data_IF_239065710207
#
_entry.id   IF_239065710207
#
_cell.length_a   1.000
_cell.length_b   1.000
_cell.length_c   1.000
_cell.angle_alpha   90.00
_cell.angle_beta   90.00
_cell.angle_gamma   90.00
#
_symmetry.space_group_name_H-M   'P 1'
#
loop_
_entity.id
_entity.type
_entity.pdbx_description
1 polymer ?
#
# COMPACT_ATOMS: atom_id res chain seq x y z
N UNK A 1 -9.70 -6.75 4.23
CA UNK A 1 -9.14 -6.54 5.46
C UNK A 1 -10.13 -6.05 6.59
N UNK A 2 -9.48 -6.34 7.76
CA UNK A 2 -10.33 -6.37 8.98
C UNK A 2 -9.26 -5.65 10.45
N UNK A 3 -9.02 -4.04 10.34
CA UNK A 3 -8.49 -3.03 10.99
C UNK A 3 -9.31 -2.71 12.12
N UNK A 4 -8.44 -3.10 13.26
CA UNK A 4 -9.49 -3.48 15.11
C UNK A 4 -8.35 -2.16 15.87
N UNK A 5 -9.32 -1.73 17.12
CA UNK A 5 -8.84 -1.07 17.76
C UNK A 5 -7.93 -1.90 18.99
N UNK A 6 -7.05 -1.29 19.65
CA UNK A 6 -6.18 -1.01 20.51
C UNK A 6 -6.77 -1.98 21.18
N UNK A 7 -8.18 -1.54 21.93
CA UNK A 7 -9.58 -1.74 23.02
C UNK A 7 -9.62 -3.06 22.81
N UNK A 8 -10.00 -3.33 21.15
CA UNK A 8 -11.06 -4.70 20.40
C UNK A 8 -9.78 -5.69 20.62
N UNK A 9 -8.34 -5.43 20.40
CA UNK A 9 -7.54 -6.26 20.48
C UNK A 9 -7.30 -7.36 21.82
N UNK A 10 -7.17 -6.19 22.83
CA UNK A 10 -6.88 -6.51 24.18
C UNK A 10 -8.20 -6.82 25.47
N UNK A 11 -9.44 -6.49 25.21
CA UNK A 11 -10.81 -7.19 25.34
C UNK A 11 -11.19 -8.60 24.40
N UNK A 12 -10.73 -8.64 23.63
CA UNK A 12 -11.55 -9.58 22.86
C UNK A 12 -10.46 -10.36 21.71
N UNK A 13 -9.12 -10.94 23.13
CA UNK A 13 -8.28 -11.64 22.09
C UNK A 13 -8.48 -12.85 21.52
N UNK A 14 -9.35 -13.80 22.14
CA UNK A 14 -9.74 -14.69 20.88
C UNK A 14 -10.05 -14.93 20.10
N UNK A 15 -11.60 -13.60 19.83
CA UNK A 15 -12.01 -13.54 18.44
C UNK A 15 -11.19 -12.98 17.31
N UNK A 16 -10.20 -11.82 18.07
CA UNK A 16 -8.66 -11.62 17.04
C UNK A 16 -8.10 -12.86 16.01
N UNK A 17 -8.09 -14.17 17.01
CA UNK A 17 -7.69 -14.81 16.66
C UNK A 17 -8.62 -16.05 15.62
N UNK A 18 -9.67 -16.47 16.64
CA UNK A 18 -11.21 -16.61 15.37
C UNK A 18 -10.62 -15.92 14.24
N UNK A 19 -10.98 -14.92 13.68
CA UNK A 19 -10.88 -14.09 12.46
C UNK A 19 -9.72 -14.57 11.64
N UNK A 20 -8.48 -14.35 12.27
CA UNK A 20 -6.98 -15.11 11.78
C UNK A 20 -7.05 -16.49 11.34
N UNK A 21 -7.58 -17.61 12.12
CA UNK A 21 -7.58 -18.24 11.70
C UNK A 21 -8.94 -18.76 10.70
N UNK A 22 -9.95 -17.95 10.45
CA UNK A 22 -11.29 -17.89 9.41
C UNK A 22 -10.79 -17.23 8.17
N UNK A 23 -9.53 -16.71 8.34
CA UNK A 23 -8.88 -16.28 6.65
C UNK A 23 -7.85 -17.04 6.82
N UNK A 24 -7.21 -18.21 7.41
CA UNK A 24 -6.29 -18.85 7.40
C UNK A 24 -7.03 -19.65 6.62
N UNK A 25 -7.92 -20.34 7.04
CA UNK A 25 -8.97 -21.57 6.82
C UNK A 25 -9.65 -21.36 5.21
N UNK A 26 -10.17 -19.87 5.22
CA UNK A 26 -10.64 -19.91 3.47
C UNK A 26 -9.67 -19.68 2.10
N UNK A 27 -8.33 -19.26 3.10
CA UNK A 27 -7.14 -19.04 2.29
C UNK A 27 -6.29 -20.63 1.68
N UNK A 28 -6.54 -21.45 2.68
CA UNK A 28 -6.47 -22.92 2.39
C UNK A 28 -7.08 -23.96 1.74
N UNK A 29 -8.61 -23.60 1.83
CA UNK A 29 -9.88 -24.10 1.54
C UNK A 29 -9.27 -24.57 -0.38
N UNK A 30 -9.60 -26.03 -0.56
CA UNK A 30 -9.35 -26.79 -1.79
C UNK A 30 -10.98 -26.57 -2.57
N UNK A 31 -10.94 -24.56 -2.91
CA UNK A 31 -11.72 -24.32 -3.83
C UNK A 31 -11.22 -23.71 -5.07
N UNK A 32 -12.04 -23.16 -6.28
CA UNK A 32 -11.27 -22.58 -6.73
C UNK A 32 -11.42 -20.98 -6.90
N UNK A 33 -10.19 -20.47 -7.37
CA UNK A 33 -9.77 -19.13 -6.85
C UNK A 33 -11.14 -17.87 -7.23
N UNK A 34 -11.62 -18.57 -8.25
CA UNK A 34 -12.80 -17.43 -8.99
C UNK A 34 -13.79 -17.32 -8.11
N UNK A 35 -14.34 -18.66 -6.94
CA UNK A 35 -14.86 -18.70 -5.88
C UNK A 35 -14.86 -17.79 -4.73
N UNK A 36 -13.30 -18.26 -4.49
CA UNK A 36 -12.49 -17.88 -2.97
C UNK A 36 -11.80 -16.37 -3.30
N UNK A 37 -12.18 -15.41 -3.37
CA UNK A 37 -11.18 -14.57 -3.23
C UNK A 37 -10.31 -14.07 -2.15
N UNK A 38 -10.15 -15.13 -0.60
CA UNK A 38 -9.45 -15.04 0.36
C UNK A 38 -7.98 -15.87 -0.60
N UNK A 39 -8.46 -17.19 -0.78
CA UNK A 39 -7.74 -18.15 -1.49
C UNK A 39 -6.64 -17.39 -2.76
N UNK A 40 -7.34 -16.69 -4.06
CA UNK A 40 -7.05 -15.72 -5.09
C UNK A 40 -5.95 -14.95 -4.39
N UNK A 41 -6.39 -14.22 -3.45
CA UNK A 41 -5.18 -12.90 -3.19
C UNK A 41 -4.06 -13.81 -2.24
N UNK A 42 -4.30 -14.67 -1.85
CA UNK A 42 -3.25 -15.12 -0.44
C UNK A 42 -2.44 -16.02 -2.00
N UNK A 43 -2.64 -16.98 -2.67
CA UNK A 43 -2.09 -17.37 -3.98
C UNK A 43 -1.22 -16.08 -4.87
N UNK A 44 -1.87 -15.39 -5.17
CA UNK A 44 -1.23 -14.12 -5.78
C UNK A 44 -0.17 -13.09 -5.12
N UNK A 45 -0.87 -13.16 -3.46
CA UNK A 45 0.58 -12.59 -2.89
C UNK A 45 1.54 -13.97 -2.61
N UNK A 46 1.50 -14.76 -2.38
CA UNK A 46 2.66 -15.90 -2.42
C UNK A 46 3.37 -15.81 -3.55
N UNK A 47 2.86 -16.11 -4.65
CA UNK A 47 3.87 -15.95 -6.44
C UNK A 47 4.83 -14.94 -6.23
N UNK A 48 4.09 -13.54 -5.59
CA UNK A 48 4.45 -11.92 -6.01
C UNK A 48 6.01 -12.14 -4.76
N UNK A 49 5.42 -12.32 -3.44
CA UNK A 49 6.17 -12.38 -2.83
C UNK A 49 6.82 -13.73 -2.00
N UNK A 50 7.06 -14.15 -2.48
CA UNK A 50 7.58 -15.87 -2.03
C UNK A 50 7.56 -16.07 -0.40
N UNK A 51 6.61 -15.66 0.00
CA UNK A 51 6.03 -15.99 1.19
C UNK A 51 5.28 -17.35 1.63
N UNK A 52 5.23 -17.59 2.68
CA UNK A 52 4.21 -18.91 3.29
C UNK A 52 2.41 -18.51 3.43
N UNK A 53 1.48 -19.70 3.05
CA UNK A 53 0.37 -18.93 2.71
C UNK A 53 -0.46 -18.60 4.42
N UNK A 54 0.33 -18.94 5.13
CA UNK A 54 -0.28 -18.69 6.70
C UNK A 54 0.36 -16.99 6.31
N UNK A 55 1.35 -16.17 5.64
CA UNK A 55 1.57 -15.16 5.93
C UNK A 55 0.96 -13.83 4.52
N UNK A 56 0.78 -14.78 3.51
CA UNK A 56 -0.21 -14.23 2.67
C UNK A 56 -1.75 -14.44 3.07
N UNK A 57 -2.25 -14.85 4.31
CA UNK A 57 -3.43 -14.71 4.26
C UNK A 57 -3.85 -14.19 5.76
N UNK A 58 -2.93 -13.26 6.01
CA UNK A 58 -2.99 -12.42 7.16
C UNK A 58 -4.04 -11.20 6.53
N UNK A 59 -5.53 -11.41 7.09
CA UNK A 59 -5.95 -10.16 6.92
C UNK A 59 -6.46 -9.28 8.54
N UNK A 60 -5.93 -9.42 9.25
CA UNK A 60 -6.50 -8.90 10.66
C UNK A 60 -5.45 -7.88 11.11
N UNK A 61 -5.56 -7.25 11.01
CA UNK A 61 -4.97 -6.03 11.85
C UNK A 61 -5.18 -5.01 12.77
N UNK A 62 -4.09 -4.70 13.73
CA UNK A 62 -4.20 -3.81 14.68
C UNK A 62 -2.61 -2.71 15.03
N UNK A 63 -3.03 -2.20 15.88
CA UNK A 63 -1.78 -1.59 16.67
C UNK A 63 -0.93 -2.53 17.25
N UNK A 64 0.14 -2.48 17.67
CA UNK A 64 1.60 -3.26 18.41
C UNK A 64 0.83 -3.18 19.68
N UNK A 65 1.08 -4.10 20.27
CA UNK A 65 0.90 -4.48 21.80
C UNK A 65 1.11 -3.01 22.66
N UNK A 66 0.29 -2.61 23.56
CA UNK A 66 0.15 -1.56 24.09
C UNK A 66 0.25 -0.26 23.59
N UNK A 67 0.06 -0.22 22.15
CA UNK A 67 -0.01 0.93 21.46
C UNK A 67 -1.77 1.12 20.89
N UNK A 68 -2.49 2.46 21.58
CA UNK A 68 -3.39 2.06 20.53
C UNK A 68 -3.83 3.64 19.92
N UNK A 69 -4.88 3.52 18.69
CA UNK A 69 -4.93 4.63 18.00
C UNK A 69 -4.25 4.80 16.68
N UNK A 70 -5.00 5.47 15.53
CA UNK A 70 -3.91 5.57 14.68
C UNK A 70 -3.20 6.76 14.97
N UNK A 71 -3.43 7.83 16.00
CA UNK A 71 -2.78 9.19 16.14
C UNK A 71 -3.28 10.15 15.38
N UNK A 72 -4.29 9.51 14.20
CA UNK A 72 -4.67 10.51 13.25
C UNK A 72 -5.33 12.01 13.60
N UNK A 73 -6.12 11.24 14.64
CA UNK A 73 -7.24 12.61 15.59
C UNK A 73 -6.10 13.57 15.89
N UNK A 74 -5.08 12.55 16.58
CA UNK A 74 -4.16 13.69 17.47
C UNK A 74 -3.46 14.74 16.60
N UNK A 75 -3.08 14.63 15.22
CA UNK A 75 -2.46 14.90 14.12
C UNK A 75 -3.67 15.91 13.54
N UNK A 76 -4.61 15.77 13.27
CA UNK A 76 -5.95 16.57 12.81
C UNK A 76 -6.14 17.74 13.91
N UNK A 77 -6.28 17.31 15.60
CA UNK A 77 -6.55 18.33 16.48
C UNK A 77 -5.58 19.18 16.84
N UNK A 78 -4.01 18.69 16.51
CA UNK A 78 -2.48 19.80 16.92
C UNK A 78 -2.51 20.47 15.46
N UNK A 79 -3.16 20.58 14.11
CA UNK A 79 -2.60 21.02 13.38
C UNK A 79 -1.50 20.88 12.78
N UNK A 80 -0.71 19.87 13.20
CA UNK A 80 0.73 19.30 13.33
C UNK A 80 1.04 18.40 11.78
N UNK A 81 0.11 18.86 11.07
CA UNK A 81 0.26 17.69 9.30
C UNK A 81 0.50 19.56 8.36
N UNK A 82 0.97 19.02 7.34
CA UNK A 82 1.14 20.31 5.87
C UNK A 82 0.29 18.91 4.60
N UNK A 83 0.23 17.86 4.76
CA UNK A 83 -0.09 17.19 4.03
C UNK A 83 -1.23 16.00 4.04
N UNK A 84 -2.63 15.70 4.08
CA UNK A 84 -2.98 14.28 4.19
C UNK A 84 -1.95 13.32 4.29
N UNK A 85 -1.66 13.36 3.34
CA UNK A 85 -0.47 11.74 3.07
C UNK A 85 0.11 11.59 4.49
N UNK A 86 0.53 12.33 5.56
CA UNK A 86 1.13 12.22 6.74
C UNK A 86 -0.18 11.72 7.77
N UNK A 87 -1.06 11.71 7.32
CA UNK A 87 -2.45 10.92 7.98
C UNK A 87 -2.39 10.03 7.60
N UNK A 88 -2.42 9.13 6.53
CA UNK A 88 -2.07 8.26 5.93
C UNK A 88 -1.28 7.10 6.11
N UNK A 89 -0.12 7.91 6.45
CA UNK A 89 1.62 7.60 7.28
C UNK A 89 1.09 7.08 8.39
N UNK A 90 0.86 7.69 9.48
CA UNK A 90 0.68 7.23 10.91
C UNK A 90 -0.14 6.35 10.97
N UNK A 91 -1.18 5.97 10.06
CA UNK A 91 -2.10 4.87 10.32
C UNK A 91 -1.77 4.09 9.51
N UNK A 92 -1.17 4.12 8.86
CA UNK A 92 -0.31 2.46 8.42
C UNK A 92 0.97 1.97 9.49
N UNK A 93 1.55 3.03 9.72
CA UNK A 93 2.74 2.90 10.71
C UNK A 93 2.19 1.89 12.27
N UNK A 94 1.16 2.76 12.61
CA UNK A 94 0.39 2.77 13.88
C UNK A 94 -0.78 1.66 14.05
N UNK A 95 -1.05 0.66 12.25
CA UNK A 95 -2.19 0.04 12.25
C UNK A 95 -1.60 -1.21 11.85
N UNK A 96 -0.38 -1.12 11.08
CA UNK A 96 0.55 -2.02 9.81
C UNK A 96 1.17 -3.51 10.72
N UNK A 97 0.33 -3.67 11.71
CA UNK A 97 0.79 -4.81 13.23
C UNK A 97 -0.50 -5.74 12.37
N UNK A 98 -0.02 -7.25 11.73
CA UNK A 98 -1.21 -8.11 11.66
C UNK A 98 -0.86 -9.25 12.86
N UNK A 99 -2.03 -10.04 12.95
CA UNK A 99 -2.38 -10.88 13.37
C UNK A 99 -2.49 -12.29 13.48
N UNK A 100 -1.64 -13.31 13.08
CA UNK A 100 -2.21 -14.73 13.34
C UNK A 100 -3.04 -15.19 13.80
N UNK A 101 -2.78 -16.64 13.64
CA UNK A 101 -3.35 -17.35 14.82
C UNK A 101 -2.74 -17.93 15.86
N UNK A 102 -1.09 -17.44 16.26
CA UNK A 102 -0.89 -16.96 17.23
C UNK A 102 -0.84 -15.94 18.12
N UNK A 103 -1.72 -15.33 17.24
CA UNK A 103 -2.54 -14.03 18.40
C UNK A 103 -1.25 -12.87 18.21
N UNK A 104 0.26 -12.98 17.92
CA UNK A 104 1.14 -12.52 17.91
C UNK A 104 1.19 -11.16 17.07
N UNK A 105 1.00 -9.79 17.23
CA UNK A 105 1.78 -8.92 15.94
C UNK A 105 2.47 -8.89 15.86
N UNK A 106 2.89 -9.22 14.29
CA UNK A 106 3.59 -9.04 13.27
C UNK A 106 3.97 -7.75 12.44
N UNK A 107 4.64 -6.71 12.01
CA UNK A 107 4.87 -5.53 11.41
C UNK A 107 4.36 -6.34 10.00
N UNK A 108 3.44 -6.25 8.98
CA UNK A 108 3.00 -6.29 8.00
C UNK A 108 2.88 -5.29 7.24
N UNK A 109 3.63 -4.43 6.83
CA UNK A 109 2.98 -2.98 6.03
C UNK A 109 2.82 -3.11 4.78
N UNK A 110 3.68 -4.10 4.11
CA UNK A 110 3.85 -4.33 2.71
C UNK A 110 1.91 -5.05 2.05
N UNK A 111 1.63 -5.64 3.47
CA UNK A 111 0.69 -6.93 2.81
C UNK A 111 -0.46 -5.90 3.44
N UNK A 112 -0.52 -5.22 4.48
CA UNK A 112 -1.47 -3.97 4.34
C UNK A 112 -1.89 -2.82 3.13
N UNK A 113 -0.71 -2.34 2.36
CA UNK A 113 -0.91 -2.07 1.11
C UNK A 113 -1.43 -2.69 0.29
N UNK A 114 -1.18 -4.23 -0.09
CA UNK A 114 -1.69 -4.64 -0.79
C UNK A 114 -3.25 -5.04 -0.85
N UNK A 115 -3.43 -4.64 0.34
CA UNK A 115 -4.77 -4.54 0.63
C UNK A 115 -5.86 -3.60 0.38
N UNK A 116 -4.85 -2.19 0.22
CA UNK A 116 -5.60 -0.46 -0.13
C UNK A 116 -4.50 -0.18 -1.37
N UNK A 117 -3.29 0.34 -0.88
CA UNK A 117 -2.85 0.87 -2.06
C UNK A 117 -2.88 -0.05 -3.68
N UNK A 118 -2.62 -0.72 -3.12
CA UNK A 118 -2.49 -2.24 -4.97
C UNK A 118 -3.30 -2.76 -4.59
N UNK A 119 -5.05 -2.46 -4.06
CA UNK A 119 -6.43 -3.26 -4.13
C UNK A 119 -6.76 -2.61 -5.74
N UNK A 120 -7.29 -3.38 -6.51
CA UNK A 120 -7.87 -2.70 -7.62
C UNK A 120 -9.42 -1.74 -6.83
N UNK A 121 -10.02 -2.73 -6.31
CA UNK A 121 -11.50 -1.82 -5.73
C UNK A 121 -11.05 -0.92 -4.82
N UNK A 122 -9.93 -0.57 -4.41
CA UNK A 122 -9.61 0.98 -3.50
C UNK A 122 -8.64 1.43 -4.10
N UNK A 123 -8.00 1.47 -5.30
CA UNK A 123 -7.29 2.72 -6.24
C UNK A 123 -8.46 3.03 -7.12
N UNK A 124 -9.11 2.14 -7.93
CA UNK A 124 -10.47 2.31 -8.50
C UNK A 124 -11.74 3.37 -8.06
N UNK A 125 -12.12 3.16 -6.73
CA UNK A 125 -12.42 4.00 -5.48
C UNK A 125 -11.51 5.08 -5.78
N UNK A 126 -10.75 5.09 -5.66
CA UNK A 126 -10.06 6.82 -4.63
C UNK A 126 -9.84 7.52 -6.43
N UNK A 127 -9.88 6.93 -7.75
CA UNK A 127 -9.44 7.53 -8.99
C UNK A 127 -10.99 8.35 -9.41
N UNK A 128 -12.15 7.10 -8.61
CA UNK A 128 -13.93 7.86 -9.44
C UNK A 128 -13.70 9.38 -8.14
N UNK A 129 -12.96 9.88 -7.12
CA UNK A 129 -13.21 11.11 -6.50
C UNK A 129 -11.97 11.94 -7.18
N UNK A 130 -11.43 11.74 -8.13
CA UNK A 130 -10.91 12.70 -9.06
C UNK A 130 -9.55 12.82 -8.18
N UNK A 131 -8.93 14.41 -8.11
CA UNK A 131 -8.40 15.08 -7.83
C UNK A 131 -7.64 14.78 -6.64
N UNK A 132 -8.24 14.45 -5.40
CA UNK A 132 -8.27 14.22 -3.96
C UNK A 132 -8.13 12.75 -3.93
N UNK A 133 -8.32 12.03 -4.79
CA UNK A 133 -8.26 10.50 -4.72
C UNK A 133 -6.76 9.96 -5.67
N UNK A 134 -6.38 10.52 -6.43
CA UNK A 134 -4.93 10.92 -6.65
C UNK A 134 -3.97 11.08 -5.90
N UNK A 135 -4.30 12.02 -5.00
CA UNK A 135 -3.56 12.93 -4.35
C UNK A 135 -3.15 11.38 -3.35
N UNK A 136 -4.14 11.18 -2.56
CA UNK A 136 -4.17 9.72 -1.68
C UNK A 136 -3.25 8.53 -1.98
N UNK A 137 -3.65 8.27 -3.39
CA UNK A 137 -2.79 7.34 -3.75
C UNK A 137 -1.17 7.92 -4.11
N UNK A 138 -1.15 8.77 -4.42
CA UNK A 138 0.33 9.34 -4.06
C UNK A 138 1.01 9.45 -2.80
N UNK A 139 0.33 9.58 -1.98
CA UNK A 139 0.58 9.67 -0.58
C UNK A 139 0.68 8.13 0.25
N UNK A 140 0.23 7.41 -0.25
CA UNK A 140 0.39 6.09 0.35
C UNK A 140 1.57 5.26 -0.30
N UNK A 141 1.76 5.68 -1.44
CA UNK A 141 3.27 5.40 -1.99
C UNK A 141 4.33 6.53 -1.05
N UNK A 142 4.22 7.69 -0.67
CA UNK A 142 5.25 8.66 -0.04
C UNK A 142 5.34 7.76 1.44
N UNK A 143 4.56 7.01 1.83
CA UNK A 143 4.59 6.31 3.15
C UNK A 143 5.82 5.70 2.95
N UNK A 144 5.40 4.93 1.34
CA UNK A 144 6.25 3.66 1.02
C UNK A 144 7.92 3.80 1.14
N UNK A 145 7.98 4.72 0.38
CA UNK A 145 9.40 5.65 0.79
C UNK A 145 9.49 5.91 2.32
N UNK A 146 8.79 6.76 3.01
CA UNK A 146 9.11 6.52 4.26
C UNK A 146 9.43 5.43 5.34
N UNK A 147 9.08 4.16 5.16
CA UNK A 147 9.61 3.21 5.85
C UNK A 147 10.84 2.30 5.07
N UNK A 148 11.45 2.15 4.21
CA UNK A 148 12.36 2.29 3.59
C UNK A 148 13.30 3.09 4.32
N UNK A 149 13.12 3.87 4.68
CA UNK A 149 14.13 4.93 5.03
C UNK A 149 14.16 5.03 6.34
N UNK A 150 13.14 4.67 7.46
CA UNK A 150 13.38 4.41 8.72
C UNK A 150 13.67 2.90 8.90
N UNK A 151 12.98 2.19 8.39
CA UNK A 151 13.03 0.03 8.82
C UNK A 151 14.48 -0.02 7.92
N UNK A 152 15.42 1.23 7.00
CA UNK A 152 16.72 0.10 6.36
C UNK A 152 16.00 -0.44 4.94
N UNK A 153 17.26 -0.60 4.31
CA UNK A 153 16.98 -1.51 3.10
C UNK A 153 16.57 -2.73 2.92
N UNK A 154 15.03 -3.29 2.30
CA UNK A 154 14.88 -4.07 2.40
C UNK A 154 13.32 -4.39 3.46
N UNK A 155 13.26 -3.02 4.31
CA UNK A 155 11.77 -2.97 5.07
C UNK A 155 10.34 -3.17 4.42
N UNK A 156 10.38 -2.16 3.25
CA UNK A 156 9.59 -2.66 2.19
C UNK A 156 10.19 -3.49 0.91
N UNK A 157 9.32 -4.88 0.48
CA UNK A 157 9.78 -5.98 -0.25
C UNK A 157 9.38 -4.84 -1.59
N UNK A 158 10.91 -5.28 -2.50
CA UNK A 158 10.60 -4.82 -4.04
C UNK A 158 9.52 -5.38 -4.88
N UNK A 159 8.69 -5.53 -4.46
CA UNK A 159 7.39 -6.28 -5.27
C UNK A 159 6.49 -5.13 -4.99
N UNK A 160 6.53 -4.44 -3.91
CA UNK A 160 5.50 -3.42 -3.59
C UNK A 160 6.09 -2.00 -4.83
N UNK A 161 7.16 -1.61 -4.90
CA UNK A 161 7.68 -0.57 -6.11
C UNK A 161 7.45 -1.20 -7.51
N UNK A 162 7.57 -2.32 -7.38
CA UNK A 162 7.41 -3.20 -8.54
C UNK A 162 5.83 -3.16 -9.48
N UNK A 163 4.87 -3.18 -8.44
CA UNK A 163 3.03 -3.68 -8.84
C UNK A 163 2.98 -2.12 -9.09
N UNK A 164 3.49 -0.81 -7.99
CA UNK A 164 3.00 0.23 -7.87
C UNK A 164 3.71 1.05 -9.09
N UNK A 165 4.99 0.52 -9.75
CA UNK A 165 5.11 1.64 -11.21
C UNK A 165 4.20 0.84 -12.18
N UNK A 166 4.34 -0.87 -12.10
CA UNK A 166 3.49 -1.42 -13.37
C UNK A 166 2.29 -0.96 -13.31
N UNK A 167 1.46 -0.56 -12.59
CA UNK A 167 0.15 -0.41 -12.40
C UNK A 167 -0.14 1.05 -12.10
N UNK A 168 0.81 2.22 -11.59
CA UNK A 168 -0.24 3.57 -11.89
C UNK A 168 0.99 4.39 -13.25
N UNK A 169 1.89 3.94 -13.12
CA UNK A 169 3.21 4.34 -14.13
C UNK A 169 3.19 4.31 -15.68
N UNK A 170 3.27 2.84 -15.29
CA UNK A 170 3.99 1.99 -16.82
C UNK A 170 2.49 1.30 -17.47
N UNK A 171 1.55 1.42 -16.76
CA UNK A 171 0.25 1.29 -18.01
C UNK A 171 0.26 2.83 -17.84
N UNK A 172 -0.21 2.79 -19.74
CA UNK A 172 -0.66 4.25 -20.18
C UNK A 172 -1.29 4.40 -19.85
N UNK A 173 -2.96 3.91 -19.79
CA UNK A 173 -4.28 4.08 -19.49
C UNK A 173 -4.25 4.72 -18.02
N UNK A 174 -3.67 3.76 -17.24
CA UNK A 174 -3.92 4.12 -16.05
C UNK A 174 -3.15 5.50 -15.98
N UNK A 175 -1.63 5.44 -16.12
CA UNK A 175 -1.12 6.70 -16.11
C UNK A 175 -1.74 8.27 -16.53
N UNK A 176 -2.72 7.70 -17.78
CA UNK A 176 -3.12 9.19 -18.68
C UNK A 176 -4.38 9.70 -17.32
N UNK A 177 -5.26 8.00 -17.09
CA UNK A 177 -6.47 8.32 -15.96
C UNK A 177 -6.03 9.10 -14.75
N UNK A 178 -5.29 9.45 -14.59
CA UNK A 178 -4.20 9.71 -12.94
C UNK A 178 -3.60 11.03 -13.42
N UNK A 179 -3.67 10.86 -14.55
CA UNK A 179 -2.89 12.30 -14.74
C UNK A 179 -3.96 13.53 -15.14
N UNK A 180 -4.99 13.25 -16.20
CA UNK A 180 -5.89 13.55 -16.52
C UNK A 180 -6.88 14.28 -14.66
N UNK A 181 -6.92 13.53 -13.68
CA UNK A 181 -7.58 13.63 -12.49
C UNK A 181 -6.70 14.79 -11.51
N UNK A 182 -5.27 14.48 -11.56
CA UNK A 182 -4.16 15.09 -10.87
C UNK A 182 -2.74 14.92 -11.20
N UNK A 183 -2.72 15.89 -12.05
CA UNK A 183 -0.97 16.01 -13.08
C UNK A 183 -0.07 16.38 -12.09
N UNK A 184 -0.01 17.26 -11.31
CA UNK A 184 0.75 17.38 -10.15
C UNK A 184 1.21 15.84 -9.21
N UNK A 185 -0.17 14.97 -8.80
CA UNK A 185 0.10 14.02 -8.19
C UNK A 185 0.10 12.86 -9.10
N UNK A 186 0.12 12.70 -10.29
CA UNK A 186 0.82 11.45 -10.76
C UNK A 186 2.17 11.35 -11.30
N UNK A 187 2.80 12.88 -11.33
CA UNK A 187 4.25 12.77 -11.45
C UNK A 187 4.76 12.44 -10.16
N UNK A 188 4.30 12.73 -9.16
CA UNK A 188 4.59 12.60 -7.32
C UNK A 188 4.97 10.96 -7.54
N UNK A 189 3.96 10.37 -7.90
CA UNK A 189 4.23 8.63 -8.15
C UNK A 189 5.00 8.21 -8.61
N UNK A 190 5.41 8.80 -9.92
CA UNK A 190 6.69 8.66 -11.06
C UNK A 190 7.83 8.90 -9.82
N UNK A 191 8.22 9.89 -9.49
CA UNK A 191 9.23 11.10 -8.89
C UNK A 191 9.65 9.77 -7.58
N UNK A 192 8.47 9.71 -7.15
CA UNK A 192 8.77 8.80 -5.57
C UNK A 192 9.08 7.42 -5.59
N UNK A 193 8.75 6.80 -6.85
CA UNK A 193 9.13 5.76 -7.82
C UNK A 193 10.60 5.67 -8.14
N UNK A 194 11.20 6.92 -8.20
CA UNK A 194 12.75 6.81 -9.04
C UNK A 194 13.59 7.03 -7.57
N UNK A 195 12.81 8.09 -6.72
CA UNK A 195 13.47 8.41 -5.57
C UNK A 195 13.50 7.03 -4.43
N UNK A 196 12.96 6.15 -4.62
CA UNK A 196 12.96 4.94 -3.83
C UNK A 196 13.93 3.95 -4.71
N UNK A 197 14.54 4.31 -6.01
CA UNK A 197 15.55 3.46 -6.90
C UNK A 197 17.32 4.11 -6.42
N UNK A 198 17.00 5.61 -6.66
CA UNK A 198 17.99 6.59 -5.93
C UNK A 198 18.82 6.14 -4.78
N UNK A 199 17.71 5.82 -3.96
CA UNK A 199 18.03 5.54 -2.57
C UNK A 199 18.62 3.98 -2.45
N UNK A 200 18.30 3.49 -3.53
CA UNK A 200 18.61 2.15 -3.56
C UNK A 200 17.63 0.99 -2.27
N UNK A 201 16.23 1.47 -2.31
CA UNK A 201 15.14 0.65 -1.89
C UNK A 201 14.70 0.27 -3.01
N UNK A 202 14.68 0.14 -3.95
CA UNK A 202 13.77 -0.90 -5.44
C UNK A 202 15.07 -0.81 -6.54
N UNK A 203 15.34 -1.53 -6.55
CA UNK A 203 16.31 -2.48 -8.05
C UNK A 203 15.73 -2.88 -9.13
N UNK A 204 15.20 -1.84 -9.74
CA UNK A 204 14.15 -2.88 -10.91
C UNK A 204 15.18 -2.78 -12.14
N UNK A 205 15.14 -3.98 -13.24
CA UNK A 205 16.26 -3.88 -14.08
C UNK A 205 16.03 -2.72 -15.25
N UNK A 206 16.85 -2.37 -15.89
CA UNK A 206 17.58 -1.22 -16.90
C UNK A 206 16.44 -0.90 -17.34
N UNK A 207 15.84 -1.49 -18.19
CA UNK A 207 14.46 -1.67 -18.95
C UNK A 207 13.25 -1.00 -18.13
N UNK A 208 12.89 -1.53 -17.23
CA UNK A 208 11.81 -0.77 -16.13
C UNK A 208 12.12 0.31 -15.81
N UNK A 209 13.50 0.59 -15.14
CA UNK A 209 13.91 1.85 -14.54
C UNK A 209 14.26 3.15 -15.93
N UNK A 210 14.68 2.81 -17.14
CA UNK A 210 14.31 3.56 -18.57
C UNK A 210 12.83 4.06 -18.92
N UNK A 211 11.95 2.61 -18.59
CA UNK A 211 10.45 3.28 -18.92
C UNK A 211 10.01 3.98 -18.18
N UNK A 212 10.95 3.94 -16.55
CA UNK A 212 9.80 4.93 -15.64
C UNK A 212 10.21 6.40 -15.80
N UNK A 213 11.86 6.48 -16.49
CA UNK A 213 12.16 7.74 -16.38
C UNK A 213 11.82 8.33 -17.70
N UNK A 214 11.08 7.94 -18.58
CA UNK A 214 10.50 8.15 -19.89
C UNK A 214 9.09 8.92 -19.71
N UNK A 215 7.92 7.87 -18.47
CA UNK A 215 7.12 8.65 -18.06
C UNK A 215 6.85 9.74 -17.43
N UNK A 216 7.94 9.34 -16.58
CA UNK A 216 8.19 10.59 -15.46
C UNK A 216 8.14 12.02 -16.39
N UNK A 217 9.32 11.94 -17.47
CA UNK A 217 9.35 13.24 -18.40
C UNK A 217 7.96 13.76 -19.36
N UNK A 218 7.37 12.65 -19.62
CA UNK A 218 6.22 12.86 -20.28
C UNK A 218 5.12 13.55 -19.37
N UNK A 219 5.11 12.83 -18.08
CA UNK A 219 4.22 13.69 -16.77
C UNK A 219 5.04 15.35 -16.34
N UNK A 220 5.68 15.08 -16.39
CA UNK A 220 6.63 16.97 -16.34
C UNK A 220 6.43 17.66 -17.31
N UNK A 221 6.39 17.51 -18.59
CA UNK A 221 5.96 18.10 -20.16
C UNK A 221 4.49 18.09 -19.94
N UNK A 222 3.72 17.43 -19.57
CA UNK A 222 2.46 17.65 -19.28
C UNK A 222 2.33 18.61 -18.09
N UNK A 223 2.57 18.63 -17.08
CA UNK A 223 2.51 19.50 -16.26
C UNK A 223 3.03 20.83 -16.73
N UNK A 224 4.15 21.18 -16.85
CA UNK A 224 4.66 22.39 -17.39
C UNK A 224 4.30 22.84 -18.84
N UNK A 225 2.66 22.34 -19.56
CA UNK A 225 2.10 22.67 -20.23
C UNK A 225 2.69 22.43 -21.86
N UNK A 226 3.71 21.80 -21.88
CA UNK A 226 4.75 21.69 -23.50
C UNK A 226 3.71 21.33 -24.68
N UNK A 227 3.01 20.51 -24.64
CA UNK A 227 1.63 20.21 -25.36
C UNK A 227 0.13 20.62 -25.21
N UNK A 228 -0.03 21.72 -24.99
CA UNK A 228 -0.83 22.73 -24.85
C UNK A 228 -1.05 24.01 -25.80
N UNK A 229 -0.89 23.38 -27.20
CA UNK A 229 -1.50 24.50 -28.46
C UNK A 229 -2.02 23.65 -29.13
#
# INVERSE_FOLDING_TARGET
MITLSGIFRDLLPLQVKLLAEASLLCATAEEEPEMNFIRKHALDTMRDTGCTIEQASLRVFSNADGAYGSNVNLLIETGKWQDENELADLFVQRKGFAYGSDGKPQAQPALMKRTKMLNPKWYEAQIQYGYEGVRNITGHLTTTLGWSATGGKGAVSQWVYAEASKTFVLDEAMRNRIADANPDAALGIAQRLLEANDRGYWQPDDATLDALRDAAAELEDRLEGVYAA
#
